data_IF_403969660329
#
_entry.id   IF_403969660329
#
_cell.length_a   1.000
_cell.length_b   1.000
_cell.length_c   1.000
_cell.angle_alpha   90.00
_cell.angle_beta   90.00
_cell.angle_gamma   90.00
#
_symmetry.space_group_name_H-M   'P 1'
#
loop_
_entity.id
_entity.type
_entity.pdbx_description
1 polymer ?
#
# COMPACT_ATOMS: atom_id res chain seq x y z
N UNK A 1 -3.06 -27.26 44.43
CA UNK A 1 -2.63 -27.35 42.78
C UNK A 1 -4.13 -27.44 42.06
N UNK A 2 -5.16 -27.88 42.71
CA UNK A 2 -6.53 -27.68 41.84
C UNK A 2 -7.48 -26.39 41.41
N UNK A 3 -7.20 -25.40 42.06
CA UNK A 3 -7.66 -23.84 41.96
C UNK A 3 -7.20 -23.08 41.09
N UNK A 4 -5.93 -23.26 40.39
CA UNK A 4 -5.53 -22.39 39.81
C UNK A 4 -5.67 -22.93 38.26
N UNK A 5 -5.97 -24.03 37.99
CA UNK A 5 -6.43 -24.90 36.75
C UNK A 5 -7.39 -23.91 35.84
N UNK A 6 -8.96 -23.83 36.59
CA UNK A 6 -9.76 -22.80 36.03
C UNK A 6 -9.28 -21.43 35.79
N UNK A 7 -8.42 -21.23 36.39
CA UNK A 7 -8.07 -19.21 36.06
C UNK A 7 -7.21 -19.33 35.00
N UNK A 8 -6.31 -20.16 34.66
CA UNK A 8 -5.14 -20.64 33.86
C UNK A 8 -6.51 -21.18 32.92
N UNK A 9 -7.53 -21.88 31.89
CA UNK A 9 -8.13 -22.13 31.04
C UNK A 9 -9.23 -20.58 30.69
N UNK A 10 -9.47 -19.91 31.65
CA UNK A 10 -10.48 -19.00 31.30
C UNK A 10 -9.32 -17.91 30.66
N UNK A 11 -8.35 -18.11 31.12
CA UNK A 11 -7.32 -17.26 30.40
C UNK A 11 -6.83 -17.38 28.96
N UNK A 12 -6.75 -18.65 29.54
CA UNK A 12 -5.95 -19.19 27.73
C UNK A 12 -7.30 -19.21 27.09
N UNK A 13 -8.46 -19.72 26.95
CA UNK A 13 -9.95 -19.14 25.87
C UNK A 13 -10.22 -18.00 25.67
N UNK A 14 -9.68 -16.77 26.64
CA UNK A 14 -10.03 -15.36 26.26
C UNK A 14 -8.52 -14.91 25.22
N UNK A 15 -7.37 -15.19 25.36
CA UNK A 15 -6.39 -15.05 24.44
C UNK A 15 -6.53 -15.55 23.21
N UNK A 16 -7.33 -16.76 23.06
CA UNK A 16 -8.07 -17.37 21.90
C UNK A 16 -8.98 -16.39 20.72
N UNK A 17 -9.39 -15.65 21.73
CA UNK A 17 -11.01 -15.20 21.18
C UNK A 17 -10.23 -13.48 20.07
N UNK A 18 -8.93 -13.77 20.36
CA UNK A 18 -8.37 -12.16 19.70
C UNK A 18 -7.65 -12.59 18.17
N UNK A 19 -8.64 -12.55 17.11
CA UNK A 19 -8.25 -13.15 16.11
C UNK A 19 -7.95 -11.62 15.62
N UNK A 20 -6.83 -10.84 15.76
CA UNK A 20 -6.23 -9.77 15.17
C UNK A 20 -5.88 -10.31 13.77
N UNK A 21 -7.30 -9.78 12.61
CA UNK A 21 -7.71 -9.99 11.07
C UNK A 21 -6.14 -8.39 10.88
N UNK A 22 -4.84 -8.96 10.39
CA UNK A 22 -4.17 -8.12 9.82
C UNK A 22 -4.63 -7.73 8.63
N UNK A 23 -5.22 -6.13 8.52
CA UNK A 23 -5.84 -5.23 7.55
C UNK A 23 -4.21 -4.88 6.40
N UNK A 24 -4.31 -6.35 5.72
CA UNK A 24 -2.93 -6.13 4.27
C UNK A 24 -3.93 -5.06 3.82
N UNK A 25 -3.50 -4.11 3.20
CA UNK A 25 -3.99 -3.11 2.37
C UNK A 25 -3.83 -4.28 0.97
N UNK A 26 -4.74 -4.28 0.55
CA UNK A 26 -4.91 -4.77 -0.90
C UNK A 26 -3.72 -4.33 -1.92
N UNK A 27 -3.62 -5.12 -2.20
CA UNK A 27 -2.61 -4.63 -3.47
C UNK A 27 -3.03 -4.31 -4.83
N UNK A 28 -2.92 -3.32 -5.49
CA UNK A 28 -3.49 -3.03 -6.94
C UNK A 28 -2.47 -2.99 -7.90
N UNK A 29 -2.65 -3.14 -8.84
CA UNK A 29 -2.29 -2.92 -9.94
C UNK A 29 -2.36 -2.13 -11.41
N UNK A 30 -1.76 -1.51 -11.12
CA UNK A 30 -1.74 -0.28 -12.46
C UNK A 30 -0.95 -0.21 -13.24
N UNK A 31 -1.41 0.42 -14.75
CA UNK A 31 -0.70 0.52 -15.90
C UNK A 31 -0.31 1.47 -16.04
N UNK A 32 -0.15 2.09 -17.47
CA UNK A 32 0.94 3.68 -18.16
C UNK A 32 -0.72 4.07 -17.97
N UNK A 33 -0.44 5.81 -17.31
CA UNK A 33 -2.32 6.23 -17.35
C UNK A 33 -1.80 7.29 -16.23
N UNK A 34 -3.08 8.58 -16.41
CA UNK A 34 -3.70 9.46 -15.16
C UNK A 34 -4.60 8.39 -14.48
N UNK A 35 -4.62 8.48 -12.73
CA UNK A 35 -5.10 7.81 -12.19
C UNK A 35 -5.59 8.88 -11.10
N UNK A 36 -6.80 8.99 -10.61
CA UNK A 36 -7.31 9.79 -9.54
C UNK A 36 -7.56 8.80 -8.28
N UNK A 37 -7.59 9.70 -7.14
CA UNK A 37 -8.25 8.39 -6.07
C UNK A 37 -9.33 7.66 -6.11
N UNK A 38 -10.62 8.50 -6.95
CA UNK A 38 -11.99 7.41 -6.79
C UNK A 38 -11.05 6.38 -8.30
N UNK A 39 -10.61 6.18 -8.76
CA UNK A 39 -10.07 5.50 -10.23
C UNK A 39 -8.85 4.12 -9.29
N UNK A 40 -8.22 4.94 -8.52
CA UNK A 40 -7.13 4.14 -7.80
C UNK A 40 -7.88 3.30 -6.73
N UNK A 41 -8.77 3.66 -6.24
CA UNK A 41 -9.03 3.08 -4.69
C UNK A 41 -8.33 2.70 -3.63
N UNK A 42 -6.78 3.43 -4.08
CA UNK A 42 -5.77 3.76 -2.83
C UNK A 42 -6.29 4.13 -1.27
N UNK A 43 -5.69 3.54 -0.31
CA UNK A 43 -6.48 3.68 1.18
C UNK A 43 -5.32 5.24 1.06
N UNK A 44 -6.55 6.40 1.30
CA UNK A 44 -5.87 7.54 1.63
C UNK A 44 -5.16 7.93 2.82
N UNK A 45 -4.29 8.93 3.14
CA UNK A 45 -3.48 9.26 4.30
C UNK A 45 -2.65 8.03 4.92
N UNK A 46 -1.97 6.97 4.28
CA UNK A 46 -1.78 5.55 4.16
C UNK A 46 -0.43 5.97 3.35
N UNK A 47 0.51 5.51 4.00
CA UNK A 47 2.05 4.81 3.53
C UNK A 47 1.80 3.94 2.53
N UNK A 48 2.11 4.39 1.20
CA UNK A 48 2.00 3.46 0.27
C UNK A 48 3.40 3.05 -0.56
N UNK A 49 3.74 1.19 -0.88
CA UNK A 49 5.13 0.66 -1.24
C UNK A 49 4.35 0.22 -2.67
N UNK A 50 5.31 1.57 -3.89
CA UNK A 50 4.94 0.92 -5.52
C UNK A 50 6.26 -0.02 -5.58
N UNK A 51 5.93 -0.72 -6.73
CA UNK A 51 6.72 -1.91 -7.05
C UNK A 51 6.60 -1.56 -8.66
N UNK A 52 7.65 -2.65 -9.13
CA UNK A 52 7.53 -3.40 -10.68
C UNK A 52 7.01 -4.40 -10.38
N UNK A 53 6.07 -4.70 -11.31
CA UNK A 53 5.29 -5.95 -11.53
C UNK A 53 6.42 -7.22 -11.90
N UNK A 54 7.28 -6.48 -13.26
CA UNK A 54 7.83 -7.49 -13.63
C UNK A 54 9.64 -6.47 -13.40
N UNK A 55 10.61 -7.21 -13.34
CA UNK A 55 12.07 -6.93 -12.54
C UNK A 55 12.83 -6.22 -14.06
N UNK A 56 12.16 -6.50 -15.58
CA UNK A 56 12.77 -5.59 -16.30
C UNK A 56 12.40 -4.68 -16.82
N UNK A 57 11.21 -4.44 -16.17
CA UNK A 57 10.21 -3.47 -16.47
C UNK A 57 11.08 -1.55 -15.99
N UNK A 58 10.87 -1.08 -16.36
CA UNK A 58 10.67 0.87 -15.70
C UNK A 58 9.51 1.79 -15.55
N UNK A 59 9.21 2.31 -14.66
CA UNK A 59 8.02 2.65 -14.22
C UNK A 59 8.89 4.57 -13.75
N UNK A 60 8.42 5.45 -13.90
CA UNK A 60 8.58 6.68 -13.62
C UNK A 60 6.78 7.33 -12.77
N UNK A 61 6.76 7.64 -11.33
CA UNK A 61 5.30 7.50 -10.92
C UNK A 61 5.26 9.58 -10.15
N UNK A 62 4.56 10.19 -11.12
CA UNK A 62 4.06 10.95 -10.72
C UNK A 62 3.37 11.62 -9.77
N UNK A 63 3.04 12.02 -8.31
CA UNK A 63 2.26 12.66 -7.34
C UNK A 63 1.88 13.87 -7.46
N UNK A 64 0.52 14.74 -8.33
CA UNK A 64 0.20 15.68 -7.64
C UNK A 64 -0.72 15.31 -6.98
N UNK A 65 -1.27 17.13 -6.35
CA UNK A 65 -1.82 17.41 -5.08
C UNK A 65 -2.79 18.08 -5.77
N UNK A 66 -4.09 18.38 -5.39
CA UNK A 66 -5.59 19.21 -5.71
C UNK A 66 -4.86 20.51 -5.92
N UNK A 67 -3.87 21.37 -5.24
CA UNK A 67 -3.11 22.91 -5.59
C UNK A 67 -2.33 22.51 -6.88
N UNK A 68 -2.31 21.89 -7.40
CA UNK A 68 -1.13 21.55 -8.47
C UNK A 68 -0.13 21.54 -8.38
N UNK A 69 0.81 20.88 -7.11
CA UNK A 69 1.85 20.83 -6.86
C UNK A 69 2.37 19.20 -6.82
N UNK A 70 3.48 19.50 -7.46
CA UNK A 70 4.35 18.18 -7.47
C UNK A 70 4.83 17.66 -6.33
N UNK A 71 3.87 16.68 -5.39
CA UNK A 71 4.77 16.06 -4.16
C UNK A 71 5.47 14.96 -4.37
N UNK A 72 5.21 14.45 -5.19
CA UNK A 72 6.35 12.95 -5.27
C UNK A 72 6.97 13.31 -6.87
N UNK A 73 8.04 12.70 -6.70
CA UNK A 73 8.66 12.15 -8.13
C UNK A 73 9.67 11.00 -8.18
N UNK A 74 9.02 9.85 -8.03
CA UNK A 74 9.68 8.49 -7.91
C UNK A 74 10.37 8.35 -9.52
N UNK A 75 11.26 7.24 -9.79
CA UNK A 75 11.74 6.54 -11.05
C UNK A 75 12.23 4.95 -10.33
N UNK A 76 11.55 4.01 -11.05
CA UNK A 76 11.58 2.71 -10.80
C UNK A 76 12.34 1.85 -11.58
N UNK A 77 13.49 1.03 -11.87
CA UNK A 77 13.78 0.37 -12.69
C UNK A 77 14.77 -0.68 -11.74
N UNK A 78 15.08 -1.74 -13.07
CA UNK A 78 15.99 -2.99 -12.16
C UNK A 78 16.29 -2.59 -11.24
N UNK A 79 17.52 -1.92 -10.96
CA UNK A 79 17.96 -1.46 -9.72
C UNK A 79 17.42 -1.21 -8.60
N UNK A 80 16.12 -0.10 -8.60
CA UNK A 80 15.23 0.11 -7.55
C UNK A 80 13.56 -0.31 -7.70
N UNK A 81 13.49 -1.45 -7.74
CA UNK A 81 12.47 -1.73 -7.92
C UNK A 81 11.44 -1.53 -7.09
N UNK A 82 11.33 -1.03 -5.87
CA UNK A 82 10.41 -0.58 -5.02
C UNK A 82 10.71 0.89 -4.36
N UNK A 83 9.92 1.78 -3.62
CA UNK A 83 9.93 2.35 -3.25
C UNK A 83 8.35 3.16 -2.12
N UNK A 84 8.52 3.50 -1.63
CA UNK A 84 7.69 4.09 -0.59
C UNK A 84 7.06 5.57 -0.83
N UNK A 85 6.12 5.48 -0.97
CA UNK A 85 5.13 6.86 -1.59
C UNK A 85 4.80 7.56 -0.16
N UNK A 86 4.91 8.57 -0.48
CA UNK A 86 4.34 9.68 0.60
C UNK A 86 2.61 9.50 0.42
N UNK A 87 2.09 9.44 1.87
CA UNK A 87 0.76 9.42 1.83
C UNK A 87 0.07 10.75 1.14
N UNK A 88 -1.08 9.34 0.08
CA UNK A 88 -1.62 9.84 -0.52
C UNK A 88 -3.31 10.52 0.06
N UNK A 89 -3.74 12.02 -0.68
CA UNK A 89 -4.77 12.63 -0.32
C UNK A 89 -6.00 12.05 -0.95
N UNK A 90 -7.06 12.06 -0.56
CA UNK A 90 -8.41 11.99 -2.01
C UNK A 90 -8.67 12.86 -2.76
N UNK A 91 -7.91 14.12 -3.42
CA UNK A 91 -7.10 14.84 -4.23
C UNK A 91 -6.75 14.40 -5.11
N UNK A 92 -5.16 13.45 -4.47
CA UNK A 92 -4.27 13.51 -5.28
C UNK A 92 -4.26 12.79 -6.53
N UNK A 93 -3.58 12.96 -7.29
CA UNK A 93 -3.78 12.69 -9.19
C UNK A 93 -2.44 11.59 -9.22
N UNK A 94 -2.09 10.42 -9.45
CA UNK A 94 -1.06 9.92 -9.68
C UNK A 94 -0.89 9.29 -11.22
N UNK A 95 -0.13 9.84 -12.12
CA UNK A 95 0.60 9.93 -13.01
C UNK A 95 1.70 8.61 -13.60
N UNK A 96 1.54 7.66 -14.19
CA UNK A 96 2.66 6.73 -13.94
C UNK A 96 2.53 6.61 -15.57
N UNK A 97 3.76 6.33 -15.97
CA UNK A 97 4.69 6.19 -17.09
C UNK A 97 5.31 4.67 -17.04
N UNK A 98 5.30 3.72 -17.79
CA UNK A 98 5.77 2.33 -17.56
C UNK A 98 5.64 1.69 -19.21
N UNK A 99 6.39 0.76 -19.36
CA UNK A 99 6.20 -0.16 -19.78
C UNK A 99 5.61 -1.94 -19.91
N UNK A 100 5.47 -1.68 -18.53
CA UNK A 100 5.01 -2.81 -17.68
C UNK A 100 3.72 -2.97 -16.74
N UNK A 101 3.75 -3.68 -15.32
CA UNK A 101 2.32 -2.91 -14.55
C UNK A 101 3.62 -2.40 -13.64
N UNK A 102 2.96 -1.59 -12.73
CA UNK A 102 3.22 -1.65 -11.47
C UNK A 102 2.16 -1.39 -10.33
N UNK A 103 2.76 -1.91 -8.90
CA UNK A 103 1.93 -2.84 -7.81
C UNK A 103 2.29 -1.25 -6.28
N UNK A 104 0.75 -1.59 -6.44
CA UNK A 104 0.96 -0.64 -4.76
C UNK A 104 0.82 -1.38 -3.77
N UNK A 105 1.23 -1.77 -2.87
CA UNK A 105 1.23 -2.64 -1.71
C UNK A 105 1.38 -1.92 -0.38
#
# INVERSE_FOLDING_TARGET
MKKLIPIFLVFFFISTCFNITRVSAESKTFKQGIYTWSDSGLPANSSLTIKLGESTSKAIVMVIDSDQTMESLLRLNTRVTHQVLPPLTYTSSIIIFTDGNVIFS
#
